data_IF_464775873210
#
_entry.id   IF_464775873210
#
_cell.length_a   1.000
_cell.length_b   1.000
_cell.length_c   1.000
_cell.angle_alpha   90.00
_cell.angle_beta   90.00
_cell.angle_gamma   90.00
#
_symmetry.space_group_name_H-M   'P 1'
#
loop_
_entity.id
_entity.type
_entity.pdbx_description
1 polymer ?
#
# COMPACT_ATOMS: atom_id res chain seq x y z
N UNK A 1 -21.52 -28.01 25.82
CA UNK A 1 -20.28 -29.13 24.89
C UNK A 1 -19.94 -28.32 23.76
N UNK A 2 -18.90 -28.36 22.86
CA UNK A 2 -18.40 -28.85 21.92
C UNK A 2 -19.02 -28.17 20.64
N UNK A 3 -19.48 -28.97 20.42
CA UNK A 3 -20.76 -29.33 19.14
C UNK A 3 -21.81 -28.21 19.83
N UNK A 4 -22.32 -27.76 20.59
CA UNK A 4 -23.68 -27.06 20.65
C UNK A 4 -23.18 -25.77 20.79
N UNK A 5 -21.88 -25.32 21.49
CA UNK A 5 -21.17 -23.69 21.01
C UNK A 5 -21.55 -23.51 19.31
N UNK A 6 -21.47 -24.83 18.72
CA UNK A 6 -21.20 -24.24 16.92
C UNK A 6 -22.43 -24.09 16.55
N UNK A 7 -23.07 -24.55 16.59
CA UNK A 7 -24.81 -24.56 16.54
C UNK A 7 -25.25 -23.34 17.20
N UNK A 8 -24.90 -22.66 18.01
CA UNK A 8 -25.70 -21.64 18.76
C UNK A 8 -25.33 -20.69 18.08
N UNK A 9 -24.03 -20.20 17.11
CA UNK A 9 -24.03 -19.20 16.48
C UNK A 9 -24.89 -18.68 14.63
N UNK A 10 -25.51 -20.05 14.59
CA UNK A 10 -26.52 -20.32 13.42
C UNK A 10 -28.14 -20.30 13.74
N UNK A 11 -28.00 -20.80 14.93
CA UNK A 11 -29.19 -20.85 15.69
C UNK A 11 -29.95 -19.99 16.43
N UNK A 12 -29.09 -19.24 17.02
CA UNK A 12 -29.24 -17.52 17.43
C UNK A 12 -29.77 -16.29 15.96
N UNK A 13 -29.02 -17.11 15.40
CA UNK A 13 -29.27 -15.64 14.00
C UNK A 13 -30.58 -16.50 12.82
N UNK A 14 -31.08 -17.49 13.30
CA UNK A 14 -32.15 -18.35 12.24
C UNK A 14 -33.31 -18.82 13.15
N UNK A 15 -33.19 -18.27 14.68
CA UNK A 15 -34.63 -18.41 15.48
C UNK A 15 -35.59 -17.40 14.87
N UNK A 16 -36.88 -18.02 15.09
CA UNK A 16 -38.30 -17.24 14.75
C UNK A 16 -38.11 -15.98 15.87
N UNK A 17 -37.90 -14.64 14.98
CA UNK A 17 -38.24 -13.44 15.69
C UNK A 17 -39.17 -13.25 14.49
N UNK A 18 -40.29 -13.31 13.81
CA UNK A 18 -41.08 -12.77 13.12
C UNK A 18 -40.61 -12.89 11.30
N UNK A 19 -39.29 -13.62 11.38
CA UNK A 19 -38.44 -14.12 9.38
C UNK A 19 -39.05 -15.07 9.40
N UNK A 20 -38.82 -15.27 8.26
CA UNK A 20 -39.76 -16.59 7.76
C UNK A 20 -38.52 -17.40 6.64
N UNK A 21 -37.46 -18.04 6.64
CA UNK A 21 -36.49 -18.42 5.60
C UNK A 21 -37.10 -19.19 5.00
N UNK A 22 -36.99 -19.35 3.68
CA UNK A 22 -36.88 -20.14 2.68
C UNK A 22 -35.74 -21.36 2.71
N UNK A 23 -35.77 -22.56 2.30
CA UNK A 23 -35.18 -23.47 2.23
C UNK A 23 -33.50 -22.85 1.43
N UNK A 24 -33.87 -22.46 0.62
CA UNK A 24 -32.84 -22.41 -0.38
C UNK A 24 -32.10 -20.99 0.83
N UNK A 25 -32.60 -20.37 1.44
CA UNK A 25 -32.22 -18.74 2.02
C UNK A 25 -31.75 -19.22 3.80
N UNK A 26 -31.92 -20.44 4.14
CA UNK A 26 -31.72 -20.51 5.18
C UNK A 26 -30.35 -21.66 4.88
N UNK A 27 -30.24 -22.22 3.92
CA UNK A 27 -29.28 -22.87 3.47
C UNK A 27 -27.85 -22.13 3.20
N UNK A 28 -27.92 -21.06 2.30
CA UNK A 28 -27.04 -20.16 1.79
C UNK A 28 -26.39 -19.43 3.27
N UNK A 29 -27.71 -19.05 4.30
CA UNK A 29 -27.22 -18.34 5.45
C UNK A 29 -26.28 -18.88 6.81
N UNK A 30 -26.67 -20.67 6.84
CA UNK A 30 -25.65 -21.91 7.28
C UNK A 30 -24.27 -21.41 6.56
N UNK A 31 -24.40 -21.63 5.12
CA UNK A 31 -22.98 -21.91 4.59
C UNK A 31 -21.96 -20.06 4.77
N UNK A 32 -22.69 -19.44 4.63
CA UNK A 32 -22.07 -17.85 5.27
C UNK A 32 -21.49 -18.13 6.49
N UNK A 33 -22.35 -18.18 7.53
CA UNK A 33 -22.09 -18.59 9.19
C UNK A 33 -21.28 -19.18 9.28
N UNK A 34 -21.04 -20.27 8.99
CA UNK A 34 -20.33 -21.76 8.36
C UNK A 34 -18.64 -20.95 8.19
N UNK A 35 -18.82 -20.62 6.76
CA UNK A 35 -17.65 -19.96 6.31
C UNK A 35 -16.69 -18.47 7.10
N UNK A 36 -17.92 -18.17 7.64
CA UNK A 36 -16.95 -16.49 8.59
C UNK A 36 -15.86 -17.24 10.10
N UNK A 37 -16.79 -18.35 10.39
CA UNK A 37 -16.44 -18.86 11.73
C UNK A 37 -15.26 -19.82 11.55
N UNK A 38 -15.02 -20.82 9.79
CA UNK A 38 -14.09 -21.41 9.46
C UNK A 38 -12.80 -20.76 8.26
N UNK A 39 -13.06 -19.03 8.93
CA UNK A 39 -12.36 -18.33 7.93
C UNK A 39 -12.75 -18.18 6.59
N UNK A 40 -13.05 -19.62 5.85
CA UNK A 40 -13.14 -19.66 4.20
C UNK A 40 -14.02 -19.21 3.37
N UNK A 41 -14.91 -18.24 4.08
CA UNK A 41 -16.00 -17.28 3.67
C UNK A 41 -15.47 -16.23 2.97
N UNK A 42 -14.11 -15.43 3.39
CA UNK A 42 -13.32 -14.48 2.58
C UNK A 42 -12.60 -15.40 1.59
N UNK A 43 -12.09 -16.24 1.50
CA UNK A 43 -11.47 -16.75 0.35
C UNK A 43 -12.72 -16.91 -0.70
N UNK A 44 -13.43 -17.58 -0.52
CA UNK A 44 -14.80 -17.66 -1.07
C UNK A 44 -15.18 -16.50 -1.91
N UNK A 45 -15.41 -15.64 -1.19
CA UNK A 45 -16.08 -14.11 -1.66
C UNK A 45 -15.06 -13.65 -2.82
N UNK A 46 -13.52 -13.81 -2.10
CA UNK A 46 -12.76 -13.31 -3.09
C UNK A 46 -12.41 -13.59 -4.59
N UNK A 47 -12.63 -15.31 -4.11
CA UNK A 47 -12.49 -16.09 -5.10
C UNK A 47 -13.28 -15.64 -6.34
N UNK A 48 -14.04 -15.01 -6.21
CA UNK A 48 -15.65 -14.72 -7.07
C UNK A 48 -15.23 -13.51 -7.69
N UNK A 49 -14.23 -12.60 -6.72
CA UNK A 49 -14.16 -11.17 -6.68
C UNK A 49 -13.26 -10.83 -7.68
N UNK A 50 -13.25 -11.57 -8.97
CA UNK A 50 -11.78 -11.13 -9.85
C UNK A 50 -12.01 -9.61 -10.39
N UNK A 51 -11.06 -8.32 -10.16
CA UNK A 51 -11.14 -7.25 -10.79
C UNK A 51 -10.68 -6.75 -12.14
N UNK A 52 -11.18 -6.28 -12.81
CA UNK A 52 -10.51 -6.37 -14.37
C UNK A 52 -9.23 -6.03 -14.36
N UNK A 53 -8.35 -6.15 -15.45
CA UNK A 53 -6.76 -5.87 -15.19
C UNK A 53 -6.83 -4.31 -15.46
N UNK A 54 -7.67 -3.38 -16.03
CA UNK A 54 -7.22 -2.24 -15.62
C UNK A 54 -7.88 -1.34 -14.00
N UNK A 55 -8.37 -1.86 -13.54
CA UNK A 55 -8.63 -1.59 -12.30
C UNK A 55 -7.34 -2.38 -11.25
N UNK A 56 -6.93 -3.11 -11.40
CA UNK A 56 -5.52 -3.78 -10.92
C UNK A 56 -4.51 -3.17 -10.99
N UNK A 57 -4.20 -2.31 -12.10
CA UNK A 57 -3.33 -1.96 -12.75
C UNK A 57 -3.42 -0.24 -11.63
N UNK A 58 -4.74 0.02 -11.93
CA UNK A 58 -4.82 1.33 -11.15
C UNK A 58 -4.99 1.37 -9.65
N UNK A 59 -4.96 0.29 -9.02
CA UNK A 59 -4.42 -0.16 -7.41
C UNK A 59 -3.11 -0.03 -6.78
N UNK A 60 -2.24 -0.83 -8.19
CA UNK A 60 -0.66 -1.32 -8.00
C UNK A 60 -0.28 0.25 -8.21
N UNK A 61 -0.37 0.90 -9.31
CA UNK A 61 -0.04 2.45 -9.21
C UNK A 61 -0.69 3.39 -8.33
N UNK A 62 -1.60 3.39 -7.20
CA UNK A 62 -2.00 4.05 -6.43
C UNK A 62 -1.15 3.54 -4.66
N UNK A 63 -0.63 2.35 -4.88
CA UNK A 63 -0.12 1.42 -4.01
C UNK A 63 1.31 2.12 -3.86
N UNK A 64 1.99 2.22 -5.09
CA UNK A 64 3.47 2.31 -5.67
C UNK A 64 3.67 3.74 -5.23
N UNK A 65 2.34 4.81 -5.66
CA UNK A 65 2.84 6.04 -5.08
C UNK A 65 2.50 6.49 -3.64
N UNK A 66 1.67 5.83 -3.32
CA UNK A 66 1.92 5.88 -1.40
C UNK A 66 3.16 5.77 -0.74
N UNK A 67 3.47 4.65 -0.97
CA UNK A 67 5.19 3.90 -0.97
C UNK A 67 5.85 4.89 -0.95
N UNK A 68 5.75 5.23 -2.18
CA UNK A 68 7.02 6.81 -2.50
C UNK A 68 6.94 7.71 -1.54
N UNK A 69 5.84 8.51 -1.35
CA UNK A 69 5.42 9.70 -0.70
C UNK A 69 5.40 9.16 0.68
N UNK A 70 5.39 7.84 1.35
CA UNK A 70 5.76 7.50 2.93
C UNK A 70 7.38 7.26 2.76
N UNK A 71 8.40 7.02 1.85
CA UNK A 71 9.73 7.08 2.08
C UNK A 71 10.28 8.51 2.75
N UNK A 72 11.38 8.36 3.60
CA UNK A 72 11.81 9.80 4.04
C UNK A 72 12.61 10.32 3.32
N UNK A 73 11.97 11.50 3.04
CA UNK A 73 12.54 12.47 1.78
C UNK A 73 14.37 12.57 2.38
N UNK A 74 15.08 12.23 1.64
CA UNK A 74 16.27 12.41 2.01
C UNK A 74 16.75 13.85 1.27
N UNK A 75 17.19 14.38 2.20
CA UNK A 75 17.69 16.06 2.29
C UNK A 75 18.09 16.02 0.55
N UNK A 76 18.13 16.77 -0.65
CA UNK A 76 19.07 17.34 -1.70
C UNK A 76 20.70 17.30 -1.44
N UNK A 77 21.46 16.30 -1.61
CA UNK A 77 22.76 16.85 -1.68
C UNK A 77 22.54 18.48 -2.06
N UNK A 78 23.01 19.32 -0.98
CA UNK A 78 22.79 20.82 -2.27
C UNK A 78 23.91 20.91 -3.07
N UNK A 79 23.97 22.54 -3.55
CA UNK A 79 24.87 22.43 -4.79
C UNK A 79 26.34 21.85 -3.75
N UNK A 80 26.94 21.07 -4.97
CA UNK A 80 28.13 20.10 -4.84
C UNK A 80 29.27 21.48 -4.86
N UNK A 81 29.62 21.86 -4.00
CA UNK A 81 31.14 22.75 -3.17
C UNK A 81 32.03 22.07 -4.26
N UNK A 82 32.39 22.51 -5.46
CA UNK A 82 34.06 22.51 -5.85
C UNK A 82 34.08 23.10 -6.46
N UNK A 83 35.75 23.07 -6.24
CA UNK A 83 37.12 24.06 -7.17
C UNK A 83 37.40 23.30 -8.06
N UNK A 84 37.66 24.05 -9.00
CA UNK A 84 38.76 23.58 -9.72
C UNK A 84 39.85 23.77 -9.36
N UNK A 85 41.08 23.13 -9.16
CA UNK A 85 41.78 23.95 -8.97
C UNK A 85 42.80 24.32 -10.37
N UNK A 86 43.58 25.53 -10.16
CA UNK A 86 44.07 26.12 -11.36
C UNK A 86 45.47 26.30 -11.20
N UNK A 87 46.68 24.82 -11.55
CA UNK A 87 47.39 24.79 -11.75
C UNK A 87 47.97 25.73 -12.29
N UNK A 88 48.14 26.95 -12.71
CA UNK A 88 48.51 28.22 -13.25
C UNK A 88 49.55 29.21 -13.19
N UNK A 89 50.23 29.61 -13.69
CA UNK A 89 50.61 31.40 -13.53
C UNK A 89 49.42 32.16 -13.45
N UNK A 90 49.75 33.04 -12.23
CA UNK A 90 48.92 33.71 -12.00
C UNK A 90 49.42 35.36 -12.91
N UNK A 91 49.92 35.06 -13.57
CA UNK A 91 49.50 36.22 -15.42
C UNK A 91 49.29 35.64 -16.31
N UNK A 92 48.56 34.48 -16.22
CA UNK A 92 47.64 34.12 -17.44
C UNK A 92 46.14 34.03 -16.74
N UNK A 93 45.66 34.13 -18.61
CA UNK A 93 44.36 35.24 -18.39
C UNK A 93 43.27 34.47 -17.12
N UNK A 94 43.53 33.04 -16.65
CA UNK A 94 42.44 32.04 -15.88
C UNK A 94 43.15 33.19 -14.18
N UNK A 95 44.38 32.87 -14.11
CA UNK A 95 45.06 33.56 -12.84
C UNK A 95 44.60 35.00 -12.69
N UNK A 96 44.74 35.78 -13.26
CA UNK A 96 43.92 37.41 -13.69
C UNK A 96 42.53 37.05 -13.03
N UNK A 97 41.59 36.54 -13.44
CA UNK A 97 40.20 36.62 -13.32
C UNK A 97 40.05 35.59 -12.12
N UNK A 98 40.89 34.86 -11.59
CA UNK A 98 40.72 34.27 -10.28
C UNK A 98 41.08 35.42 -9.23
N UNK A 99 41.96 36.17 -9.24
CA UNK A 99 42.10 37.37 -8.61
C UNK A 99 41.15 38.52 -8.33
N UNK A 100 40.17 38.66 -9.85
CA UNK A 100 39.52 39.44 -9.36
C UNK A 100 37.88 39.00 -8.98
N UNK A 101 37.86 37.47 -9.03
CA UNK A 101 36.77 37.05 -8.41
C UNK A 101 36.69 36.79 -6.76
N UNK A 102 37.96 37.03 -6.01
CA UNK A 102 38.48 37.06 -4.95
C UNK A 102 38.15 35.01 -4.64
N UNK A 103 38.42 34.58 -5.18
CA UNK A 103 39.23 33.08 -5.26
C UNK A 103 39.93 32.76 -4.59
N UNK A 104 40.17 33.06 -3.48
CA UNK A 104 41.24 32.11 -2.80
C UNK A 104 41.00 30.81 -2.66
N UNK A 105 42.39 29.94 -3.08
CA UNK A 105 42.58 28.80 -3.23
C UNK A 105 43.39 28.75 -2.22
#
# INVERSE_FOLDING_TARGET
GAMESNQRHISFRMKKRGMHWSELGAEAMVKIKQGILNGTLREVYLKHRSRSERKQRNLKQSIRMSQLLKQPVRPSVGVKHGSVALHSSSSSAMGHLSKILELSF
#
